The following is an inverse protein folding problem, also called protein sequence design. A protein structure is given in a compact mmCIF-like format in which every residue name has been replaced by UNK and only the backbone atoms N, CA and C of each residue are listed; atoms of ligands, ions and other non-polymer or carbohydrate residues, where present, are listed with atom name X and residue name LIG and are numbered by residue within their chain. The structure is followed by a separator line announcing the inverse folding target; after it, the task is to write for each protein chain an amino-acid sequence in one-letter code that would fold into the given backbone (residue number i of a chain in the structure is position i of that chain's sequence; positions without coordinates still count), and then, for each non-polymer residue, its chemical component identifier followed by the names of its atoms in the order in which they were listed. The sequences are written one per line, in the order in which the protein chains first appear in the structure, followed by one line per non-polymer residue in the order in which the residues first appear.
data_IF_697182864766
#
_entry.id   IF_697182864766
#
_cell.length_a   1.000
_cell.length_b   1.000
_cell.length_c   1.000
_cell.angle_alpha   90.00
_cell.angle_beta   90.00
_cell.angle_gamma   90.00
#
_symmetry.space_group_name_H-M   'P 1'
#
loop_
_entity.id
_entity.type
_entity.pdbx_description
1 polymer ?
#
# COMPACT_ATOMS: atom_id res chain seq x y z
N UNK A 1 -4.58 -12.83 -12.43
CA UNK A 1 -5.10 -11.17 -12.60
C UNK A 1 -6.32 -10.60 -13.24
N UNK A 2 -6.50 -9.61 -13.11
CA UNK A 2 -7.62 -9.01 -13.41
C UNK A 2 -7.44 -7.56 -14.24
N UNK A 3 -8.16 -7.00 -15.34
CA UNK A 3 -7.79 -5.35 -15.42
C UNK A 3 -9.39 -4.87 -14.53
N UNK A 4 -8.89 -3.79 -13.94
CA UNK A 4 -9.83 -3.18 -13.38
C UNK A 4 -10.44 -2.42 -15.02
N UNK A 5 -12.07 -2.66 -14.01
CA UNK A 5 -12.68 -1.84 -15.58
C UNK A 5 -13.90 -0.82 -14.85
N UNK A 6 -13.76 -0.16 -12.88
CA UNK A 6 -14.02 0.58 -12.36
C UNK A 6 -12.98 1.13 -11.58
N UNK A 7 -13.05 2.42 -10.73
CA UNK A 7 -12.33 2.73 -9.34
C UNK A 7 -12.25 1.84 -8.26
N UNK A 8 -11.17 1.76 -8.26
CA UNK A 8 -10.66 0.76 -7.09
C UNK A 8 -11.20 1.93 -5.49
N UNK A 9 -11.84 3.16 -5.55
CA UNK A 9 -12.05 3.71 -4.43
C UNK A 9 -13.52 3.99 -4.53
N UNK A 10 -13.84 4.81 -5.58
CA UNK A 10 -15.45 5.39 -5.32
C UNK A 10 -16.36 4.12 -6.33
N UNK A 11 -15.84 3.45 -6.88
CA UNK A 11 -16.32 2.31 -8.08
C UNK A 11 -17.10 2.83 -9.27
N UNK A 12 -16.67 4.54 -9.57
CA UNK A 12 -17.44 5.09 -10.63
C UNK A 12 -16.65 4.30 -11.89
N UNK A 13 -16.79 4.46 -12.99
CA UNK A 13 -17.09 4.37 -14.29
C UNK A 13 -16.28 5.52 -15.09
N UNK A 14 -16.19 6.34 -15.06
CA UNK A 14 -15.34 7.28 -15.79
C UNK A 14 -14.05 7.61 -15.36
N UNK A 15 -13.14 6.99 -16.06
CA UNK A 15 -12.17 6.16 -16.03
C UNK A 15 -11.18 7.10 -17.36
N UNK A 16 -10.00 7.65 -17.54
CA UNK A 16 -9.21 7.63 -17.82
C UNK A 16 -8.05 7.13 -18.02
N UNK A 17 -8.05 6.40 -19.70
CA UNK A 17 -6.35 5.77 -19.57
C UNK A 17 -5.27 6.32 -19.97
N UNK A 18 -3.96 5.79 -19.84
CA UNK A 18 -2.87 6.10 -20.37
C UNK A 18 -1.73 4.93 -20.63
N UNK A 19 -1.23 4.60 -21.65
CA UNK A 19 -0.14 3.35 -22.11
C UNK A 19 0.92 3.96 -20.51
N UNK A 20 1.43 2.63 -19.78
CA UNK A 20 2.30 2.85 -19.13
C UNK A 20 3.26 1.30 -18.95
N UNK A 21 4.98 1.32 -18.23
CA UNK A 21 4.80 0.18 -18.11
C UNK A 21 5.08 -0.43 -16.87
N UNK A 22 5.56 -1.43 -16.47
CA UNK A 22 5.38 -2.18 -15.37
C UNK A 22 7.28 -2.14 -15.09
N UNK A 23 7.33 -1.91 -13.76
CA UNK A 23 8.80 -2.54 -13.40
C UNK A 23 9.14 -3.47 -13.38
N UNK A 24 10.89 -3.58 -13.97
CA UNK A 24 11.09 -5.00 -14.20
C UNK A 24 11.28 -6.09 -13.33
N UNK A 25 11.31 -5.05 -11.69
CA UNK A 25 11.39 -6.07 -10.50
C UNK A 25 9.72 -6.60 -10.15
N UNK A 26 8.96 -6.09 -10.47
CA UNK A 26 7.59 -6.31 -10.27
C UNK A 26 7.52 -7.58 -11.43
N UNK A 27 7.26 -7.16 -12.60
CA UNK A 27 7.20 -7.86 -13.80
C UNK A 27 8.01 -9.34 -13.78
N UNK A 28 9.18 -9.37 -12.94
CA UNK A 28 9.93 -10.39 -12.86
C UNK A 28 9.25 -11.42 -11.52
N UNK A 29 9.06 -10.35 -10.55
CA UNK A 29 8.44 -11.94 -9.49
C UNK A 29 7.14 -12.13 -10.14
N UNK A 30 5.94 -10.67 -10.75
CA UNK A 30 4.56 -11.43 -10.74
C UNK A 30 4.35 -12.42 -11.93
N UNK A 31 5.00 -12.29 -13.05
CA UNK A 31 5.13 -12.72 -14.22
C UNK A 31 6.03 -13.72 -14.47
N UNK A 32 7.63 -13.75 -14.10
CA UNK A 32 8.47 -14.08 -14.47
C UNK A 32 9.15 -13.32 -15.71
N UNK A 33 8.62 -11.73 -16.00
CA UNK A 33 9.27 -11.37 -17.11
C UNK A 33 10.24 -10.70 -16.66
N UNK A 34 11.58 -11.33 -17.77
CA UNK A 34 12.60 -9.91 -17.44
C UNK A 34 12.59 -8.66 -18.69
N UNK A 35 13.04 -7.14 -19.42
CA UNK A 35 12.91 -6.79 -20.35
C UNK A 35 14.33 -7.49 -21.57
N UNK A 36 13.19 -7.54 -22.75
CA UNK A 36 13.97 -8.01 -23.64
C UNK A 36 13.97 -7.22 -24.90
N UNK A 37 15.38 -7.25 -25.52
CA UNK A 37 15.73 -6.46 -26.47
C UNK A 37 14.95 -7.10 -27.91
N UNK A 38 14.57 -5.66 -28.34
CA UNK A 38 13.70 -6.16 -30.14
C UNK A 38 14.72 -6.17 -30.87
N UNK A 39 14.68 -7.37 -31.88
CA UNK A 39 15.67 -7.66 -32.48
C UNK A 39 14.63 -7.74 -33.86
N UNK A 40 15.83 -7.70 -35.05
CA UNK A 40 14.95 -8.22 -36.46
C UNK A 40 14.39 -9.96 -36.56
N UNK A 41 15.19 -10.40 -35.30
CA UNK A 41 14.81 -11.84 -35.54
C UNK A 41 12.97 -12.21 -34.75
N UNK A 42 13.16 -11.07 -34.20
CA UNK A 42 11.28 -11.59 -33.48
C UNK A 42 10.01 -10.83 -35.13
N UNK A 43 11.06 -11.02 -36.30
CA UNK A 43 9.76 -11.07 -37.28
C UNK A 43 8.83 -10.33 -37.62
N UNK A 44 8.85 -9.31 -37.09
CA UNK A 44 8.18 -8.04 -36.57
C UNK A 44 8.80 -6.40 -37.33
N UNK A 45 8.62 -6.41 -38.72
CA UNK A 45 9.48 -5.35 -39.39
C UNK A 45 8.39 -3.52 -38.71
N UNK A 46 7.14 -3.84 -38.11
CA UNK A 46 7.04 -2.85 -37.61
C UNK A 46 6.91 -2.16 -36.28
N UNK A 47 8.00 -3.10 -35.60
CA UNK A 47 8.73 -2.92 -33.69
C UNK A 47 9.92 -2.01 -34.71
N UNK A 48 9.84 -1.06 -33.86
CA UNK A 48 11.22 -0.32 -33.80
C UNK A 48 12.39 -0.96 -33.09
N UNK A 49 13.73 -0.94 -32.72
CA UNK A 49 14.30 -1.38 -32.08
C UNK A 49 14.33 -0.89 -30.83
N UNK A 50 14.63 -1.86 -29.34
CA UNK A 50 14.16 -1.20 -28.43
C UNK A 50 14.62 -2.17 -26.93
N UNK A 51 13.79 -1.70 -26.00
CA UNK A 51 13.50 -3.27 -25.29
C UNK A 51 12.05 -3.54 -24.94
N UNK A 52 11.23 -4.27 -24.94
CA UNK A 52 10.37 -4.75 -24.87
C UNK A 52 10.19 -4.74 -22.78
N UNK A 53 8.94 -3.99 -22.62
CA UNK A 53 8.66 -4.24 -21.02
C UNK A 53 7.52 -4.63 -20.79
N UNK A 54 6.60 -5.44 -19.70
CA UNK A 54 5.07 -5.43 -19.38
C UNK A 54 4.11 -4.16 -19.85
N UNK A 55 3.68 -3.91 -20.89
CA UNK A 55 2.98 -2.90 -21.13
C UNK A 55 1.36 -2.67 -20.26
N UNK A 56 1.48 -1.76 -19.53
CA UNK A 56 -0.19 -2.08 -18.69
C UNK A 56 -0.44 -0.26 -18.87
N UNK A 57 -1.66 -0.13 -18.22
CA UNK A 57 -2.03 1.18 -17.93
C UNK A 57 -2.49 2.62 -17.00
N UNK A 58 -1.93 3.16 -16.90
CA UNK A 58 -2.33 4.56 -15.67
C UNK A 58 -3.79 4.34 -15.71
N UNK A 59 -4.67 4.50 -14.77
CA UNK A 59 -5.90 4.54 -14.84
C UNK A 59 -6.12 6.26 -13.77
N UNK A 60 -7.03 6.63 -13.80
CA UNK A 60 -7.46 7.92 -13.28
C UNK A 60 -8.86 7.64 -13.38
N UNK A 61 -9.11 8.09 -11.92
CA UNK A 61 -10.69 8.51 -11.87
C UNK A 61 -10.75 9.43 -12.25
N UNK A 62 -11.99 9.92 -12.91
CA UNK A 62 -12.27 11.67 -12.54
C UNK A 62 -13.23 12.07 -12.09
N UNK A 63 -13.84 11.05 -11.00
CA UNK A 63 -14.76 11.38 -10.10
C UNK A 63 -14.08 11.53 -8.46
N UNK A 64 -13.01 10.61 -8.25
CA UNK A 64 -12.31 10.78 -6.81
C UNK A 64 -10.89 11.26 -7.04
N UNK A 65 -10.27 11.14 -8.47
CA UNK A 65 -8.77 11.34 -8.41
C UNK A 65 -8.21 10.59 -8.18
N UNK A 66 -8.41 9.17 -7.24
CA UNK A 66 -7.60 8.11 -7.74
C UNK A 66 -6.72 7.23 -9.03
N UNK A 67 -5.34 7.65 -8.75
CA UNK A 67 -4.48 7.07 -9.81
C UNK A 67 -4.06 6.10 -9.45
N UNK A 68 -4.29 4.91 -10.41
CA UNK A 68 -3.90 3.22 -9.82
C UNK A 68 -3.28 2.60 -11.49
N UNK A 69 -2.86 1.42 -11.44
CA UNK A 69 -2.49 0.70 -12.22
C UNK A 69 -3.80 -0.28 -12.50
N UNK A 70 -4.10 -0.25 -13.90
CA UNK A 70 -5.10 -1.33 -14.48
C UNK A 70 -5.01 -3.07 -14.10
N UNK A 71 -3.86 -3.50 -14.17
CA UNK A 71 -3.55 -4.76 -13.82
C UNK A 71 -3.43 -4.68 -12.02
N UNK A 72 -4.46 -5.70 -11.65
CA UNK A 72 -5.13 -5.90 -10.06
C UNK A 72 -4.11 -7.44 -10.20
N UNK A 73 -3.07 -7.40 -9.39
CA UNK A 73 -2.85 -8.99 -9.22
C UNK A 73 -3.63 -9.84 -8.29
N UNK A 74 -3.71 -10.77 -8.36
CA UNK A 74 -4.40 -12.32 -7.50
C UNK A 74 -3.36 -12.34 -6.70
N UNK A 75 -4.23 -13.33 -5.72
CA UNK A 75 -3.69 -14.02 -4.36
C UNK A 75 -2.28 -14.56 -4.61
N UNK A 76 -1.99 -14.82 -5.45
CA UNK A 76 -0.63 -16.22 -5.90
C UNK A 76 -0.07 -14.98 -6.66
N UNK A 77 -0.47 -14.08 -7.33
CA UNK A 77 0.42 -13.30 -7.78
C UNK A 77 1.10 -12.25 -6.89
N UNK A 78 0.36 -11.71 -5.83
CA UNK A 78 0.99 -11.15 -4.68
C UNK A 78 1.50 -12.04 -4.16
N UNK A 79 1.31 -13.09 -3.69
CA UNK A 79 2.00 -14.29 -2.85
C UNK A 79 3.48 -14.40 -3.83
N UNK A 80 3.44 -14.41 -4.81
CA UNK A 80 5.13 -14.25 -5.33
C UNK A 80 5.74 -13.09 -5.35
N UNK A 81 4.77 -11.92 -5.30
CA UNK A 81 5.78 -10.69 -4.92
C UNK A 81 6.81 -10.32 -4.08
N UNK A 82 5.67 -10.93 -2.84
CA UNK A 82 5.77 -10.64 -1.30
C UNK A 82 6.62 -12.20 -0.98
N UNK A 83 7.02 -13.38 -1.67
CA UNK A 83 7.24 -14.21 -1.07
C UNK A 83 8.71 -14.41 -0.22
N UNK A 84 9.34 -14.20 0.86
CA UNK A 84 11.00 -13.94 0.96
C UNK A 84 11.27 -12.63 1.07
N UNK A 85 9.65 -11.92 1.55
CA UNK A 85 9.95 -10.01 1.45
C UNK A 85 11.30 -10.05 2.44
N UNK A 86 11.92 -8.86 1.90
CA UNK A 86 13.11 -8.60 2.99
C UNK A 86 14.12 -9.17 3.20
N UNK A 87 14.36 -10.41 2.74
CA UNK A 87 14.93 -11.57 2.89
C UNK A 87 16.43 -11.31 2.03
N UNK A 88 17.46 -11.61 2.52
CA UNK A 88 18.86 -11.45 1.34
C UNK A 88 18.73 -11.91 0.18
N UNK A 89 17.79 -12.82 -0.13
CA UNK A 89 17.77 -13.29 -1.44
C UNK A 89 16.79 -12.24 -2.15
N UNK A 90 15.63 -12.05 -1.64
CA UNK A 90 14.83 -10.88 -2.07
C UNK A 90 15.21 -9.17 -2.12
N UNK A 91 16.01 -8.80 -1.42
CA UNK A 91 16.95 -7.52 -1.57
C UNK A 91 18.04 -7.79 -2.35
N UNK A 92 18.49 -8.87 -2.56
CA UNK A 92 19.44 -9.15 -3.69
C UNK A 92 19.04 -9.03 -5.50
N UNK A 93 17.57 -9.46 -5.24
CA UNK A 93 17.16 -9.37 -6.29
C UNK A 93 16.35 -8.23 -6.77
N UNK A 94 16.24 -7.39 -5.88
CA UNK A 94 15.65 -6.32 -5.98
C UNK A 94 16.75 -5.16 -6.18
N UNK A 95 17.81 -5.52 -5.43
CA UNK A 95 18.92 -4.14 -6.00
C UNK A 95 19.44 -4.36 -7.09
N UNK A 96 19.28 -5.85 -7.94
CA UNK A 96 19.85 -5.82 -9.54
C UNK A 96 18.45 -5.15 -10.10
N UNK A 97 17.89 -4.44 -9.98
CA UNK A 97 16.36 -3.88 -10.83
C UNK A 97 16.22 -2.15 -10.60
N UNK A 98 16.46 -2.13 -8.88
CA UNK A 98 16.70 -1.01 -7.66
C UNK A 98 17.43 -1.09 -6.96
N UNK A 99 18.53 -0.09 -7.78
CA UNK A 99 20.05 0.12 -6.97
C UNK A 99 19.91 1.28 -5.66
N UNK A 100 20.28 0.85 -4.89
CA UNK A 100 20.68 0.97 -3.46
C UNK A 100 18.99 0.82 -2.73
N UNK A 101 18.27 -0.44 -2.82
CA UNK A 101 17.34 -0.91 -2.68
C UNK A 101 17.70 -1.34 -1.07
N UNK A 102 18.96 -2.58 -0.92
CA UNK A 102 19.85 -2.79 0.19
C UNK A 102 19.75 -1.71 1.17
N UNK A 103 20.47 -0.57 0.85
CA UNK A 103 20.47 0.49 1.76
C UNK A 103 19.41 1.03 2.71
N UNK A 104 18.20 1.36 1.42
CA UNK A 104 17.02 1.48 2.12
C UNK A 104 15.97 0.79 3.27
N UNK A 105 17.16 -0.66 2.37
CA UNK A 105 15.90 -1.98 3.48
C UNK A 105 16.35 -2.08 4.69
N UNK A 106 17.86 -1.96 5.01
CA UNK A 106 18.63 -1.65 6.47
C UNK A 106 17.86 -0.69 6.85
N UNK A 107 17.37 1.14 6.79
CA UNK A 107 17.11 1.77 7.32
C UNK A 107 15.29 1.22 7.75
N UNK A 108 15.13 0.43 7.33
CA UNK A 108 13.26 -0.17 7.55
C UNK A 108 13.32 -0.75 9.08
N UNK A 109 14.69 -1.71 9.27
CA UNK A 109 14.91 -2.20 10.41
C UNK A 109 14.66 -1.59 11.64
N UNK A 110 15.24 -0.28 11.47
CA UNK A 110 15.01 0.55 12.74
C UNK A 110 13.00 1.18 13.22
N UNK A 111 13.08 1.74 14.19
CA UNK A 111 11.35 2.07 14.43
C UNK A 111 11.41 3.44 13.73
N UNK A 112 10.77 4.28 13.24
CA UNK A 112 10.61 5.21 12.46
C UNK A 112 9.92 5.86 13.38
N UNK A 113 11.07 7.55 13.16
CA UNK A 113 10.71 8.34 14.33
C UNK A 113 9.18 9.17 14.24
N UNK A 114 8.81 9.68 13.04
CA UNK A 114 7.84 10.24 13.10
C UNK A 114 6.16 9.54 13.85
N UNK A 115 6.34 8.28 13.99
CA UNK A 115 5.45 7.61 15.09
C UNK A 115 5.44 8.25 16.51
N UNK A 116 5.71 9.01 17.15
CA UNK A 116 5.51 10.11 17.56
C UNK A 116 4.63 10.96 17.64
N UNK A 117 5.03 11.53 16.29
CA UNK A 117 3.79 12.33 15.71
C UNK A 117 2.42 11.93 15.94
N UNK A 118 2.48 10.99 14.53
CA UNK A 118 1.10 9.68 14.70
C UNK A 118 0.77 9.51 15.96
N UNK A 119 1.21 8.94 17.26
CA UNK A 119 0.69 8.74 18.44
C UNK A 119 0.17 9.70 19.32
N UNK A 120 0.69 10.79 19.08
CA UNK A 120 0.24 12.21 19.28
C UNK A 120 -0.79 12.92 19.04
N UNK A 121 -1.23 12.74 17.88
CA UNK A 121 -2.40 12.99 16.51
C UNK A 121 -3.40 12.08 16.96
N UNK A 122 -3.49 10.68 17.23
CA UNK A 122 -4.04 9.67 17.15
C UNK A 122 -4.92 9.48 18.87
N UNK A 123 -3.77 9.61 19.86
CA UNK A 123 -3.72 9.23 20.68
C UNK A 123 -4.97 10.20 22.04
N UNK A 124 -5.60 11.09 21.59
CA UNK A 124 -6.94 11.63 22.28
C UNK A 124 -7.67 10.62 21.98
N UNK A 125 -8.01 10.13 20.59
CA UNK A 125 -9.22 9.54 20.56
C UNK A 125 -9.17 8.42 20.99
N UNK A 126 -8.38 7.85 21.34
CA UNK A 126 -7.96 6.19 22.30
C UNK A 126 -8.83 5.99 23.47
N UNK A 127 -9.40 5.07 23.64
CA UNK A 127 -9.80 4.58 25.44
C UNK A 127 -8.75 4.14 25.86
N UNK A 128 -8.74 3.26 26.94
CA UNK A 128 -7.99 2.18 27.84
C UNK A 128 -8.95 0.93 27.87
N UNK A 129 -8.54 -0.37 28.32
CA UNK A 129 -7.25 -0.23 27.59
C UNK A 129 -7.34 -0.66 25.63
N UNK A 130 -5.55 -0.80 25.67
CA UNK A 130 -5.31 -0.07 24.18
C UNK A 130 -4.89 -1.99 24.18
N UNK A 131 -5.70 -2.63 23.28
CA UNK A 131 -5.34 -3.66 22.29
C UNK A 131 -4.87 -3.27 21.04
N UNK A 132 -4.37 -3.40 20.72
CA UNK A 132 -3.59 -2.98 19.21
C UNK A 132 -3.82 -4.47 18.24
N UNK A 133 -4.02 -4.06 16.93
CA UNK A 133 -4.01 -4.85 15.44
C UNK A 133 -3.56 -4.13 14.70
N UNK A 134 -1.97 -4.71 14.07
CA UNK A 134 -1.00 -3.91 13.02
C UNK A 134 -1.28 -5.10 11.65
N UNK A 135 -2.11 -4.45 11.05
CA UNK A 135 -2.46 -5.30 9.57
C UNK A 135 -1.84 -5.05 8.52
N UNK A 136 -0.50 -5.54 7.87
CA UNK A 136 0.13 -5.51 7.19
C UNK A 136 1.38 -5.14 8.11
N UNK A 137 1.39 -5.08 9.23
CA UNK A 137 2.57 -4.26 10.52
C UNK A 137 3.72 -5.17 10.12
N UNK A 138 4.16 -6.12 9.09
CA UNK A 138 5.25 -6.92 8.43
C UNK A 138 6.23 -7.28 10.76
N UNK A 139 7.20 -7.07 10.71
CA UNK A 139 7.82 -7.03 12.19
C UNK A 139 7.03 -6.70 13.37
N UNK A 140 6.02 -5.69 13.11
CA UNK A 140 5.33 -5.26 14.27
C UNK A 140 6.24 -3.64 14.91
N UNK A 141 7.44 -3.88 14.43
CA UNK A 141 8.69 -2.71 14.95
C UNK A 141 8.30 -1.40 14.87
N UNK A 142 7.03 -0.84 13.22
CA UNK A 142 6.54 0.15 13.16
C UNK A 142 5.08 0.12 13.61
N UNK A 143 4.74 -0.27 14.54
CA UNK A 143 3.32 -0.08 15.34
C UNK A 143 3.15 0.57 15.93
N UNK A 144 2.51 1.66 15.78
CA UNK A 144 1.73 2.94 16.65
C UNK A 144 1.58 2.50 18.13
N UNK A 145 2.16 2.93 19.21
CA UNK A 145 1.90 2.65 20.60
C UNK A 145 2.77 1.36 21.20
N UNK A 146 3.44 0.30 20.49
CA UNK A 146 4.02 -0.42 20.41
C UNK A 146 4.21 -0.44 22.24
N UNK A 147 4.86 0.36 22.85
CA UNK A 147 5.60 0.42 24.50
C UNK A 147 4.32 0.96 25.30
N UNK A 148 2.95 1.29 24.89
CA UNK A 148 2.05 1.67 25.60
C UNK A 148 0.74 1.11 25.79
N UNK A 149 0.32 0.16 24.48
CA UNK A 149 -0.81 -0.80 24.54
C UNK A 149 -0.79 -2.23 25.44
N UNK A 150 -1.36 -2.53 25.95
CA UNK A 150 -1.54 -3.64 27.01
C UNK A 150 -1.18 -5.13 26.17
N UNK A 151 -1.36 -4.85 24.83
CA UNK A 151 -1.01 -6.21 24.04
C UNK A 151 -0.66 -5.58 22.58
N UNK A 152 0.37 -5.70 21.12
CA UNK A 152 0.30 -5.56 20.31
C UNK A 152 0.04 -6.81 19.26
N UNK A 153 -0.80 -7.15 18.57
CA UNK A 153 -1.10 -8.01 17.78
C UNK A 153 -0.22 -7.69 16.27
N UNK A 154 0.22 -8.91 15.13
CA UNK A 154 0.52 -8.62 14.27
C UNK A 154 -0.09 -9.86 12.99
N UNK A 155 -0.69 -8.92 11.80
CA UNK A 155 -1.41 -9.85 10.54
C UNK A 155 -0.57 -9.50 9.91
N UNK A 156 0.26 -10.50 9.00
CA UNK A 156 0.92 -10.09 8.07
C UNK A 156 1.24 -11.29 7.05
N UNK A 157 0.88 -11.15 5.76
CA UNK A 157 1.17 -12.26 4.44
C UNK A 157 2.54 -12.75 4.22
N UNK A 158 3.57 -11.92 4.84
CA UNK A 158 5.11 -12.06 4.11
C UNK A 158 5.55 -13.45 5.46
N UNK A 159 5.09 -13.48 6.17
CA UNK A 159 5.61 -14.81 7.08
C UNK A 159 6.80 -14.28 7.99
N UNK A 160 6.94 -13.06 8.04
CA UNK A 160 8.32 -12.55 8.95
C UNK A 160 8.09 -13.08 10.08
N UNK A 161 9.46 -12.91 10.86
CA UNK A 161 9.00 -13.23 12.79
C UNK A 161 8.53 -12.07 12.97
N UNK A 162 7.87 -11.50 14.10
CA UNK A 162 7.91 -10.39 14.42
C UNK A 162 8.62 -10.58 15.56
N UNK A 163 8.64 -8.93 16.16
CA UNK A 163 9.80 -8.62 17.31
C UNK A 163 9.01 -8.93 18.52
N UNK A 164 9.98 -9.05 19.45
CA UNK A 164 9.99 -9.15 20.81
C UNK A 164 8.93 -8.56 21.63
N UNK A 165 7.84 -9.42 22.18
CA UNK A 165 6.61 -9.04 22.83
C UNK A 165 5.04 -8.49 21.91
N UNK A 166 5.57 -9.03 21.04
CA UNK A 166 4.33 -8.96 19.59
C UNK A 166 3.88 -10.33 19.51
N UNK A 167 2.56 -10.55 19.19
CA UNK A 167 2.24 -11.55 18.65
C UNK A 167 1.57 -11.54 17.26
N UNK A 168 2.65 -12.58 16.41
CA UNK A 168 1.77 -12.99 15.09
C UNK A 168 0.67 -13.86 15.25
N UNK A 169 -0.63 -13.24 14.86
CA UNK A 169 -1.74 -13.88 14.18
C UNK A 169 -2.17 -13.60 13.02
N UNK A 170 -3.16 -15.19 12.85
CA UNK A 170 -3.42 -15.77 11.52
C UNK A 170 -4.86 -15.25 11.51
N UNK A 171 -5.14 -15.80 10.35
CA UNK A 171 -6.96 -15.46 9.88
C UNK A 171 -8.08 -15.44 11.07
N UNK A 172 -8.08 -17.10 11.44
CA UNK A 172 -8.21 -17.91 12.67
C UNK A 172 -8.40 -16.52 14.24
N UNK A 173 -7.17 -15.88 14.47
CA UNK A 173 -7.02 -15.20 15.42
C UNK A 173 -7.66 -14.18 15.81
N UNK A 174 -7.59 -13.56 14.41
CA UNK A 174 -8.37 -12.11 14.06
C UNK A 174 -9.66 -12.33 14.04
N UNK A 175 -10.45 -13.28 14.76
CA UNK A 175 -11.25 -13.36 15.49
C UNK A 175 -12.17 -13.16 16.82
N UNK A 176 -10.85 -13.27 17.26
CA UNK A 176 -11.25 -13.75 18.68
C UNK A 176 -10.45 -12.97 19.50
N UNK A 177 -9.75 -11.65 19.05
CA UNK A 177 -9.04 -10.94 20.21
C UNK A 177 -9.99 -9.54 19.98
N UNK A 178 -9.74 -8.89 21.64
CA UNK A 178 -11.05 -7.43 21.13
C UNK A 178 -10.18 -6.25 20.98
N UNK A 179 -9.34 -6.26 19.65
CA UNK A 179 -9.18 -5.17 19.06
C UNK A 179 -9.45 -3.86 19.44
N UNK A 180 -8.88 -2.82 19.97
CA UNK A 180 -9.64 -1.26 20.06
C UNK A 180 -8.77 -0.28 19.29
N UNK A 181 -7.63 -0.35 18.63
CA UNK A 181 -7.27 -0.36 17.60
C UNK A 181 -6.81 -1.13 16.25
N UNK A 182 -7.69 -0.86 15.50
CA UNK A 182 -6.53 -1.23 14.43
C UNK A 182 -6.00 -0.40 13.56
N UNK A 183 -4.31 -0.97 12.89
CA UNK A 183 -3.69 -0.10 12.53
C UNK A 183 -3.49 -0.88 10.84
N UNK A 184 -3.62 0.27 9.84
CA UNK A 184 -2.85 -0.33 8.29
C UNK A 184 -2.25 0.63 8.10
N UNK A 185 -0.76 0.59 7.96
CA UNK A 185 0.02 1.57 7.37
C UNK A 185 0.58 1.15 6.09
N UNK A 186 0.25 2.10 5.35
CA UNK A 186 2.04 1.72 4.05
C UNK A 186 1.47 0.49 3.69
N UNK A 187 0.10 -0.07 3.38
CA UNK A 187 -0.85 -1.47 2.71
C UNK A 187 -1.63 -1.24 1.50
N UNK A 188 -2.31 0.31 1.41
CA UNK A 188 -3.03 0.09 0.81
C UNK A 188 -2.99 0.43 -0.21
N UNK A 189 -1.37 1.24 -0.73
CA UNK A 189 -1.06 1.45 -1.74
C UNK A 189 -0.62 -0.29 -2.76
N UNK A 190 -0.23 -1.10 -1.98
CA UNK A 190 0.24 -2.28 -2.67
C UNK A 190 -0.74 -3.65 -3.04
N UNK A 191 -2.28 -3.05 -2.78
CA UNK A 191 -3.35 -4.11 -2.85
C UNK A 191 -3.83 -4.11 -3.70
N UNK A 192 -4.45 -5.03 -4.43
CA UNK A 192 -5.09 -4.79 -5.49
C UNK A 192 -6.79 -4.60 -5.36
N UNK A 193 -6.78 -4.62 -4.35
CA UNK A 193 -8.30 -4.37 -4.09
C UNK A 193 -8.11 -3.53 -2.88
N UNK A 194 -8.13 -2.27 -2.45
CA UNK A 194 -8.83 -1.78 -1.19
C UNK A 194 -9.40 -1.35 -0.29
N UNK A 195 -11.14 -1.64 -0.93
CA UNK A 195 -12.12 -1.79 -0.65
C UNK A 195 -12.20 -2.95 -0.02
N UNK A 196 -11.91 -4.53 -0.31
CA UNK A 196 -12.27 -5.37 -0.24
C UNK A 196 -11.00 -5.65 1.31
N UNK A 197 -10.09 -4.94 1.23
CA UNK A 197 -9.09 -5.35 2.35
C UNK A 197 -9.72 -4.49 3.48
N UNK A 198 -10.36 -3.17 3.29
CA UNK A 198 -11.11 -2.43 4.17
C UNK A 198 -12.12 -3.34 5.03
N UNK A 199 -13.32 -4.36 4.16
CA UNK A 199 -14.23 -4.71 4.71
C UNK A 199 -13.95 -5.74 5.19
N UNK A 200 -12.61 -6.51 5.27
CA UNK A 200 -12.45 -7.40 5.84
C UNK A 200 -11.67 -6.68 7.43
N UNK A 201 -11.11 -5.72 7.50
CA UNK A 201 -10.67 -5.13 8.20
C UNK A 201 -11.67 -4.31 9.14
N UNK A 202 -12.60 -4.23 8.25
CA UNK A 202 -14.12 -4.22 8.93
C UNK A 202 -14.62 -5.00 9.82
N UNK A 203 -14.68 -6.06 9.28
CA UNK A 203 -15.56 -7.23 9.52
C UNK A 203 -15.00 -7.58 10.97
N UNK A 204 -13.56 -7.55 11.71
CA UNK A 204 -12.80 -7.76 12.70
C UNK A 204 -12.96 -6.86 14.08
N UNK A 205 -12.97 -5.03 13.28
CA UNK A 205 -13.62 -4.51 15.00
C UNK A 205 -14.83 -4.24 15.55
N UNK A 206 -14.35 -4.26 16.31
CA UNK A 206 -15.49 -3.85 17.26
C UNK A 206 -16.62 -2.47 17.07
N UNK A 207 -17.50 -2.45 17.47
CA UNK A 207 -18.42 -1.03 17.20
C UNK A 207 -17.76 0.36 17.70
N UNK A 208 -16.56 -0.24 19.16
CA UNK A 208 -15.81 1.21 19.61
C UNK A 208 -14.41 0.81 19.61
N UNK A 209 -13.96 -0.05 18.41
CA UNK A 209 -12.66 0.32 18.21
C UNK A 209 -12.58 1.23 16.76
N UNK A 210 -11.45 1.80 16.49
CA UNK A 210 -10.83 2.81 15.98
C UNK A 210 -9.82 2.01 15.02
N UNK A 211 -9.75 2.25 13.74
CA UNK A 211 -9.18 1.90 12.75
C UNK A 211 -8.08 3.20 11.99
N UNK A 212 -6.67 3.18 12.19
CA UNK A 212 -5.38 4.23 11.90
C UNK A 212 -5.39 3.70 10.50
N UNK A 213 -5.22 4.42 9.51
CA UNK A 213 -5.09 4.18 7.97
C UNK A 213 -4.07 5.03 7.85
N UNK A 214 -3.08 4.84 7.60
CA UNK A 214 -1.53 5.99 6.84
C UNK A 214 -1.68 5.17 5.60
N UNK A 215 -1.55 6.42 4.74
CA UNK A 215 -0.93 5.62 2.97
C UNK A 215 -0.06 7.22 2.70
N UNK A 216 0.50 6.79 1.49
CA UNK A 216 1.43 7.71 1.02
C UNK A 216 1.11 8.81 0.01
N UNK A 217 1.28 10.17 0.54
CA UNK A 217 0.71 11.25 -0.43
C UNK A 217 1.80 11.45 -1.34
N UNK A 218 1.57 10.49 -2.48
CA UNK A 218 2.37 10.42 -3.52
C UNK A 218 3.28 11.79 -4.29
N UNK A 219 4.29 11.51 -4.40
CA UNK A 219 5.15 13.08 -4.97
C UNK A 219 4.34 13.29 -6.51
N UNK A 220 4.45 12.54 -6.99
CA UNK A 220 3.42 12.65 -8.19
C UNK A 220 2.16 13.46 -8.18
N UNK A 221 1.45 12.86 -7.00
CA UNK A 221 -0.37 13.30 -7.05
C UNK A 221 0.12 14.41 -6.38
N UNK A 222 0.59 14.78 -5.49
CA UNK A 222 1.07 16.08 -5.20
C UNK A 222 1.45 17.21 -5.65
N UNK A 223 2.62 17.02 -6.23
CA UNK A 223 3.28 17.95 -7.70
C UNK A 223 1.80 18.58 -8.55
N UNK A 224 1.62 17.35 -9.18
CA UNK A 224 -0.01 17.64 -9.97
C UNK A 224 -0.86 17.51 -9.36
N UNK A 225 -1.39 17.89 -8.42
CA UNK A 225 -2.59 18.67 -7.53
C UNK A 225 -3.13 19.27 -8.75
N UNK A 226 -4.74 19.08 -9.13
CA UNK A 226 -5.40 19.78 -9.92
C UNK A 226 -5.17 19.61 -11.47
N UNK A 227 -3.83 18.62 -12.15
CA UNK A 227 -4.03 18.64 -13.33
C UNK A 227 -4.99 17.62 -13.74
N UNK A 228 -5.88 17.52 -15.03
CA UNK A 228 -6.89 17.35 -15.66
C UNK A 228 -6.98 15.94 -15.77
N UNK A 229 -5.56 15.25 -16.40
CA UNK A 229 -5.15 14.08 -16.47
C UNK A 229 -3.64 13.49 -16.03
N UNK A 230 -3.68 13.11 -14.66
CA UNK A 230 -2.89 12.41 -14.01
C UNK A 230 -2.46 10.93 -14.66
N UNK A 231 -3.17 10.17 -15.28
CA UNK A 231 -2.73 8.89 -15.91
C UNK A 231 -1.95 8.84 -16.93
N UNK A 232 -1.41 10.46 -17.90
CA UNK A 232 -0.96 10.66 -18.68
C UNK A 232 0.60 10.94 -19.09
N UNK A 233 0.93 11.38 -17.25
CA UNK A 233 2.22 11.81 -17.12
C UNK A 233 2.74 10.38 -16.25
N UNK A 234 1.72 9.04 -15.75
CA UNK A 234 1.56 8.64 -14.75
C UNK A 234 2.69 7.21 -15.62
N UNK A 235 4.21 6.75 -16.02
CA UNK A 235 4.46 6.18 -17.32
C UNK A 235 5.11 4.78 -16.65
N UNK A 236 4.98 4.64 -15.86
CA UNK A 236 5.72 3.42 -15.04
C UNK A 236 5.10 3.27 -13.39
N UNK A 237 5.15 2.01 -13.30
CA UNK A 237 4.41 1.39 -11.92
C UNK A 237 5.39 0.40 -11.43
N UNK A 238 5.83 0.47 -10.08
CA UNK A 238 6.51 -0.29 -9.21
C UNK A 238 5.44 -1.32 -7.73
N UNK A 239 5.23 -1.81 -6.95
CA UNK A 239 4.78 -1.94 -6.12
C UNK A 239 3.60 -1.37 -5.45
N UNK A 240 4.18 0.17 -5.38
CA UNK A 240 2.50 0.87 -5.01
C UNK A 240 1.69 1.42 -6.11
N UNK A 241 0.60 0.53 -6.21
CA UNK A 241 -0.03 0.32 -7.67
C UNK A 241 -1.44 1.52 -7.36
N UNK A 242 -1.99 1.42 -6.21
CA UNK A 242 -2.57 2.71 -6.24
C UNK A 242 -2.11 4.00 -5.61
N UNK A 243 -2.50 5.05 -6.34
CA UNK A 243 -2.35 6.49 -5.46
C UNK A 243 -3.33 7.44 -5.08
N UNK A 244 -3.33 7.53 -3.86
CA UNK A 244 -4.80 8.55 -3.39
C UNK A 244 -4.79 9.88 -3.35
N UNK A 245 -6.00 10.39 -3.26
CA UNK A 245 -5.95 11.96 -3.12
C UNK A 245 -7.23 11.44 -2.29
N UNK A 246 -6.95 12.66 -1.14
CA UNK A 246 -7.81 13.16 0.10
C UNK A 246 -9.22 12.72 -0.46
N UNK A 247 -9.72 13.14 -1.40
CA UNK A 247 -11.19 12.74 -2.07
C UNK A 247 -11.66 11.33 -2.44
N UNK A 248 -10.44 10.56 -2.92
CA UNK A 248 -10.68 8.93 -3.24
C UNK A 248 -10.36 8.30 -2.39
N UNK A 249 -9.58 8.34 -0.97
CA UNK A 249 -9.66 8.19 0.44
C UNK A 249 -11.32 8.16 1.56
N UNK A 250 -11.61 9.50 1.30
CA UNK A 250 -12.81 9.66 1.94
C UNK A 250 -13.76 8.72 0.86
N UNK A 251 -13.91 8.40 -0.12
CA UNK A 251 -14.78 7.69 -0.97
C UNK A 251 -14.59 6.53 -0.62
N UNK A 252 -13.73 5.92 -0.65
CA UNK A 252 -13.00 4.49 -0.06
C UNK A 252 -13.39 4.16 1.37
N UNK A 253 -13.32 4.76 2.54
CA UNK A 253 -13.55 4.89 3.52
C UNK A 253 -15.65 4.71 3.62
N UNK A 254 -16.14 5.50 2.85
CA UNK A 254 -17.25 5.94 3.26
C UNK A 254 -17.94 4.54 2.65
N UNK A 255 -17.10 4.14 0.93
CA UNK A 255 -17.70 2.74 0.39
C UNK A 255 -17.72 1.52 1.63
N UNK A 256 -16.79 1.36 2.16
CA UNK A 256 -16.76 0.31 3.42
C UNK A 256 -17.22 0.47 4.43
N UNK A 257 -18.70 1.06 4.23
CA UNK A 257 -19.29 1.24 5.77
C UNK A 257 -18.41 1.83 7.03
N UNK A 258 -17.37 2.80 6.67
CA UNK A 258 -16.51 3.13 7.73
C UNK A 258 -17.24 4.99 7.58
N UNK A 259 -16.57 5.68 8.89
CA UNK A 259 -15.99 7.39 9.33
C UNK A 259 -15.27 7.71 9.34
N UNK A 260 -14.37 9.09 8.89
CA UNK A 260 -13.29 9.73 9.30
C UNK A 260 -13.94 10.53 10.21
N UNK A 261 -12.82 10.14 11.23
CA UNK A 261 -13.25 10.89 12.81
C UNK A 261 -11.94 12.06 12.99
N UNK A 262 -11.36 11.71 12.37
CA UNK A 262 -9.83 12.63 11.93
C UNK A 262 -9.22 12.30 10.40
N UNK A 263 -8.53 13.08 10.06
CA UNK A 263 -7.35 13.23 8.98
C UNK A 263 -7.02 14.51 8.39
N UNK A 264 -5.79 13.86 8.43
CA UNK A 264 -4.42 15.30 8.18
C UNK A 264 -3.50 14.75 7.66
N UNK A 265 -2.74 15.55 6.62
CA UNK A 265 -1.39 15.23 5.94
C UNK A 265 -0.31 15.72 6.77
N UNK A 266 0.44 14.20 7.40
CA UNK A 266 1.60 14.83 8.08
C UNK A 266 3.10 14.64 6.94
N UNK A 267 3.97 15.50 7.33
CA UNK A 267 5.29 15.93 7.12
C UNK A 267 5.96 14.72 7.34
N UNK A 268 6.97 13.98 7.42
CA UNK A 268 7.71 12.87 7.34
C UNK A 268 8.74 13.04 6.71
N UNK A 269 10.09 12.62 7.64
CA UNK A 269 11.04 12.34 6.79
C UNK A 269 11.69 10.92 6.94
N UNK A 270 11.30 10.26 5.72
CA UNK A 270 11.63 8.86 5.06
C UNK A 270 12.93 9.02 4.75
N UNK A 271 13.74 8.11 4.49
CA UNK A 271 15.43 8.38 4.51
C UNK A 271 15.60 8.96 3.83
N UNK A 272 15.73 10.27 4.40
CA UNK A 272 16.62 11.85 4.67
C UNK A 272 15.67 12.17 3.36
N UNK A 273 14.58 11.45 3.07
CA UNK A 273 13.91 12.66 1.95
C UNK A 273 12.50 13.05 2.88
N UNK A 274 12.04 14.68 2.61
CA UNK A 274 11.00 15.09 3.16
C UNK A 274 9.72 14.33 2.25
N UNK A 275 8.83 13.19 2.84
CA UNK A 275 7.47 12.17 2.41
C UNK A 275 6.28 13.04 3.02
N UNK A 276 5.05 12.77 2.35
CA UNK A 276 3.97 13.33 2.90
C UNK A 276 3.01 11.95 2.96
N UNK A 277 2.43 12.09 4.87
CA UNK A 277 1.10 10.58 4.54
C UNK A 277 -0.03 11.36 4.97
N UNK A 278 -1.23 10.67 4.35
CA UNK A 278 -2.32 11.06 4.59
C UNK A 278 -2.69 10.18 6.18
N UNK A 279 -2.98 10.41 7.28
CA UNK A 279 -3.24 10.22 8.20
C UNK A 279 -4.76 9.98 8.74
N UNK A 280 -5.26 8.85 8.94
CA UNK A 280 -6.91 8.73 9.04
C UNK A 280 -7.31 8.01 9.93
N UNK A 281 -7.91 8.55 10.95
CA UNK A 281 -8.88 7.60 11.92
C UNK A 281 -9.90 7.57 11.75
N UNK A 282 -10.63 6.37 11.40
CA UNK A 282 -11.74 6.13 11.46
C UNK A 282 -12.98 5.09 12.07
N UNK A 283 -14.07 4.88 12.41
CA UNK A 283 -14.58 4.09 13.00
C UNK A 283 -15.39 3.62 12.10
N UNK A 284 -16.53 2.91 12.69
CA UNK A 284 -17.88 1.72 11.74
C UNK A 284 -18.40 3.22 12.12
N UNK A 285 -19.36 2.95 11.00
CA UNK A 285 -20.88 3.34 10.91
C UNK A 285 -21.96 2.87 11.79
#
# INVERSE_FOLDING_TARGET
MIIAGRCICCDGDRLRKSPAVLMPFVAKRVFDWEPVEITPDWGMQTLSPGMAYPLCNSIQCTDCGALFLDMRFDEAEMGRLYSGYRDPTYTAARERFEPGYAARNLMLSERAAYLSEVEAIIGPYLSKPLHVLDWGGDTGLNTPFLHRAESVSVYDISGLAVAEGITAVDRCGLASAPFTLVVCSNVLEHVPSPAALLGDIASVMRPDSLLYLEVPLEAYVAENAGAENLATGKKHWHEHINFFTETALRALVARCGLKIVHLETLETEIYGRLGRQFCLLCARV
#
